data_IF_297766587636
#
_entry.id   IF_297766587636
#
_cell.length_a   1.000
_cell.length_b   1.000
_cell.length_c   1.000
_cell.angle_alpha   90.00
_cell.angle_beta   90.00
_cell.angle_gamma   90.00
#
_symmetry.space_group_name_H-M   'P 1'
#
loop_
_entity.id
_entity.type
_entity.pdbx_description
1 polymer ?
#
# COMPACT_ATOMS: atom_id res chain seq x y z
N UNK A 1 63.55 10.92 -19.23
CA UNK A 1 63.16 11.13 -18.51
C UNK A 1 62.18 12.12 -17.89
N UNK A 2 61.49 12.82 -19.00
CA UNK A 2 60.60 14.13 -18.92
C UNK A 2 59.18 13.04 -18.93
N UNK A 3 58.97 12.09 -19.24
CA UNK A 3 58.06 11.51 -19.62
C UNK A 3 56.85 11.22 -18.30
N UNK A 4 57.82 10.60 -17.17
CA UNK A 4 57.22 10.53 -15.91
C UNK A 4 56.62 11.77 -15.23
N UNK A 5 57.15 12.88 -15.38
CA UNK A 5 56.82 14.35 -14.84
C UNK A 5 55.32 14.68 -15.21
N UNK A 6 55.52 14.55 -16.89
CA UNK A 6 54.18 14.46 -17.35
C UNK A 6 52.90 13.78 -17.32
N UNK A 7 53.59 12.52 -16.78
CA UNK A 7 52.30 11.74 -16.05
C UNK A 7 51.96 12.30 -14.92
N UNK A 8 52.78 12.58 -14.19
CA UNK A 8 52.74 13.14 -12.27
C UNK A 8 51.59 14.43 -12.55
N UNK A 9 52.15 15.23 -13.90
CA UNK A 9 51.15 16.33 -13.38
C UNK A 9 50.06 16.45 -14.30
N UNK A 10 49.86 15.13 -14.68
CA UNK A 10 48.63 14.77 -15.60
C UNK A 10 47.55 14.22 -13.80
N UNK A 11 47.84 13.36 -13.34
CA UNK A 11 47.66 12.95 -12.46
C UNK A 11 47.17 13.58 -10.94
N UNK A 12 47.84 14.52 -11.19
CA UNK A 12 47.75 15.99 -9.89
C UNK A 12 46.83 16.51 -10.72
N UNK A 13 46.99 16.42 -11.92
CA UNK A 13 45.73 17.59 -12.28
C UNK A 13 44.34 16.69 -12.56
N UNK A 14 43.97 15.51 -12.42
CA UNK A 14 42.63 14.70 -12.59
C UNK A 14 42.27 14.67 -10.79
N UNK A 15 43.28 14.64 -10.15
CA UNK A 15 43.21 14.59 -8.64
C UNK A 15 42.42 15.74 -7.93
N UNK A 16 43.03 17.07 -8.49
CA UNK A 16 42.77 18.57 -8.32
C UNK A 16 40.99 18.70 -8.72
N UNK A 17 41.00 18.02 -10.13
CA UNK A 17 39.46 18.29 -10.69
C UNK A 17 38.64 17.43 -9.69
N UNK A 18 39.03 15.96 -9.33
CA UNK A 18 38.19 14.83 -8.54
C UNK A 18 38.16 16.08 -7.18
N UNK A 19 38.68 16.07 -6.76
CA UNK A 19 38.90 16.82 -5.35
C UNK A 19 37.91 18.59 -5.50
N UNK A 20 37.96 18.96 -6.03
CA UNK A 20 36.72 20.26 -6.66
C UNK A 20 35.52 20.19 -7.00
N UNK A 21 35.18 18.67 -7.37
CA UNK A 21 34.07 18.76 -7.88
C UNK A 21 33.24 17.99 -6.63
N UNK A 22 33.97 16.97 -5.76
CA UNK A 22 33.53 16.24 -4.47
C UNK A 22 32.36 17.06 -3.49
N UNK A 23 32.85 18.41 -3.35
CA UNK A 23 31.25 19.18 -2.53
C UNK A 23 30.13 19.38 -3.68
N UNK A 24 30.49 19.87 -4.46
CA UNK A 24 29.32 20.10 -5.09
C UNK A 24 28.31 18.63 -5.65
N UNK A 25 29.44 17.44 -5.94
CA UNK A 25 28.57 15.87 -5.88
C UNK A 25 27.75 15.47 -4.54
N UNK A 26 28.13 15.57 -4.15
CA UNK A 26 28.19 15.61 -2.31
C UNK A 26 26.69 15.81 -1.81
N UNK A 27 26.90 17.63 -2.02
CA UNK A 27 25.54 18.18 -2.21
C UNK A 27 24.52 17.70 -2.44
N UNK A 28 24.95 17.58 -3.66
CA UNK A 28 23.55 17.08 -4.97
C UNK A 28 22.94 15.69 -4.48
N UNK A 29 24.10 14.69 -3.99
CA UNK A 29 23.36 13.52 -3.69
C UNK A 29 22.65 13.44 -2.28
N UNK A 30 22.91 14.81 -1.35
CA UNK A 30 21.99 14.84 -0.66
C UNK A 30 20.69 15.39 -0.26
N UNK A 31 20.94 16.30 -1.12
CA UNK A 31 19.44 17.23 -2.06
C UNK A 31 18.64 16.26 -2.72
N UNK A 32 19.21 15.22 -3.33
CA UNK A 32 18.28 14.46 -4.04
C UNK A 32 17.56 13.49 -2.94
N UNK A 33 18.61 12.76 -1.72
CA UNK A 33 17.95 11.94 -0.83
C UNK A 33 16.90 12.40 -0.38
N UNK A 34 17.01 13.74 0.03
CA UNK A 34 16.26 14.65 0.60
C UNK A 34 14.42 15.23 -0.12
N UNK A 35 14.90 15.24 -1.17
CA UNK A 35 13.87 15.42 -2.14
C UNK A 35 12.56 14.34 -2.62
N UNK A 36 14.00 13.29 -2.72
CA UNK A 36 13.13 11.86 -3.01
C UNK A 36 12.08 11.20 -1.63
N UNK A 37 12.67 11.97 -0.59
CA UNK A 37 12.66 10.89 0.76
C UNK A 37 10.72 11.53 1.29
N UNK A 38 10.94 13.27 0.96
CA UNK A 38 10.09 13.92 0.72
C UNK A 38 8.94 13.90 -0.50
N UNK A 39 9.30 13.54 -1.08
CA UNK A 39 8.20 12.83 -2.55
C UNK A 39 7.29 11.92 -2.17
N UNK A 40 8.07 10.91 -1.68
CA UNK A 40 7.43 9.35 -1.32
C UNK A 40 6.43 9.70 -0.04
N UNK A 41 7.27 10.56 1.20
CA UNK A 41 6.48 11.03 1.86
C UNK A 41 4.69 11.25 1.74
N UNK A 42 4.91 12.32 0.82
CA UNK A 42 3.96 13.30 0.24
C UNK A 42 2.78 12.74 -0.46
N UNK A 43 3.57 11.87 -0.97
CA UNK A 43 2.82 10.30 -1.95
C UNK A 43 1.80 9.48 -1.28
N UNK A 44 2.60 9.17 0.16
CA UNK A 44 1.80 8.45 1.13
C UNK A 44 0.65 8.78 1.70
N UNK A 45 0.89 10.26 2.48
CA UNK A 45 -0.27 11.06 2.66
C UNK A 45 -1.09 10.95 2.09
N UNK A 46 -1.05 11.50 0.36
CA UNK A 46 -1.95 11.98 -0.37
C UNK A 46 -2.98 10.46 -0.57
N UNK A 47 -2.27 9.10 -0.67
CA UNK A 47 -3.17 7.94 -0.37
C UNK A 47 -3.72 7.68 0.99
N UNK A 48 -3.28 8.21 2.17
CA UNK A 48 -4.18 7.76 2.85
C UNK A 48 -5.24 8.88 2.98
N UNK A 49 -4.95 10.12 2.85
CA UNK A 49 -6.22 10.89 2.66
C UNK A 49 -7.53 10.62 1.59
N UNK A 50 -6.72 9.72 0.75
CA UNK A 50 -7.79 9.19 -0.56
C UNK A 50 -8.40 8.36 0.12
N UNK A 51 -7.92 7.17 0.78
CA UNK A 51 -8.25 5.77 1.48
C UNK A 51 -9.55 6.86 2.20
N UNK A 52 -9.17 7.70 3.14
CA UNK A 52 -10.20 8.38 4.34
C UNK A 52 -11.36 8.94 3.12
N UNK A 53 -10.96 9.42 2.56
CA UNK A 53 -12.16 9.97 1.30
C UNK A 53 -13.17 9.51 0.99
N UNK A 54 -12.55 7.85 0.53
CA UNK A 54 -13.59 7.04 -0.11
C UNK A 54 -13.90 6.32 0.94
N UNK A 55 -13.71 5.87 1.87
CA UNK A 55 -13.96 5.20 3.22
C UNK A 55 -15.26 5.90 4.13
N UNK A 56 -15.25 7.36 3.78
CA UNK A 56 -16.43 8.07 4.04
C UNK A 56 -17.64 8.23 3.45
N UNK A 57 -17.17 7.98 2.35
CA UNK A 57 -18.46 7.80 0.67
C UNK A 57 -18.66 6.56 0.69
N UNK A 58 -18.44 5.49 0.76
CA UNK A 58 -18.61 3.65 0.83
C UNK A 58 -19.12 3.19 2.06
N UNK A 59 -18.60 4.01 3.19
CA UNK A 59 -19.57 3.74 4.44
C UNK A 59 -20.43 3.05 4.75
N UNK A 60 -21.59 4.12 4.13
CA UNK A 60 -22.97 3.72 3.97
C UNK A 60 -23.34 2.25 3.44
N UNK A 61 -22.13 2.21 1.90
CA UNK A 61 -22.43 0.83 1.47
C UNK A 61 -21.89 -0.21 2.38
N UNK A 62 -20.82 -0.48 2.95
CA UNK A 62 -20.17 -1.02 3.99
C UNK A 62 -21.16 -1.49 5.06
N UNK A 63 -21.55 -1.00 6.13
CA UNK A 63 -23.02 -0.82 6.31
C UNK A 63 -24.11 -1.81 6.12
N UNK A 64 -24.71 -1.16 4.51
CA UNK A 64 -25.84 -1.84 4.59
C UNK A 64 -25.54 -3.47 3.80
N UNK A 65 -23.87 -3.61 3.66
CA UNK A 65 -23.94 -5.16 2.67
C UNK A 65 -23.69 -5.90 4.31
N UNK A 66 -23.19 -5.25 5.29
CA UNK A 66 -22.97 -6.08 6.95
C UNK A 66 -24.47 -6.27 7.19
N UNK A 67 -25.32 -5.48 6.87
CA UNK A 67 -26.80 -5.87 7.46
C UNK A 67 -27.03 -7.08 7.02
N UNK A 68 -27.35 -7.22 5.77
CA UNK A 68 -27.39 -7.92 4.94
C UNK A 68 -27.08 -9.20 5.26
N UNK A 69 -25.89 -9.58 5.52
CA UNK A 69 -24.75 -10.37 6.15
C UNK A 69 -25.09 -11.05 7.02
N UNK A 70 -25.60 -10.30 8.12
CA UNK A 70 -26.38 -10.15 9.42
C UNK A 70 -27.99 -10.95 9.16
N UNK A 71 -28.75 -10.28 8.33
CA UNK A 71 -29.58 -11.01 7.96
C UNK A 71 -29.99 -12.25 7.48
N UNK A 72 -28.89 -12.46 6.79
CA UNK A 72 -28.88 -13.62 5.78
C UNK A 72 -28.62 -14.71 6.74
N UNK A 73 -27.41 -14.33 8.04
CA UNK A 73 -27.08 -15.37 8.85
C UNK A 73 -28.48 -15.71 9.98
N UNK A 74 -29.16 -14.95 10.29
CA UNK A 74 -30.56 -15.10 11.14
C UNK A 74 -31.35 -15.76 10.54
N UNK A 75 -31.68 -15.39 9.20
CA UNK A 75 -32.34 -16.92 8.31
C UNK A 75 -32.29 -17.82 7.98
N UNK A 76 -30.70 -18.41 7.83
CA UNK A 76 -30.06 -19.19 8.23
C UNK A 76 -29.72 -19.90 9.35
N UNK A 77 -30.21 -19.58 10.59
CA UNK A 77 -29.97 -20.32 11.77
C UNK A 77 -31.93 -21.13 11.86
N UNK A 78 -32.61 -20.60 11.02
CA UNK A 78 -33.51 -21.18 11.06
C UNK A 78 -34.23 -22.31 10.14
N UNK A 79 -32.70 -22.60 9.14
CA UNK A 79 -32.56 -23.65 8.04
C UNK A 79 -31.80 -25.08 8.61
N UNK A 80 -31.75 -25.76 8.64
CA UNK A 80 -31.17 -27.46 8.66
C UNK A 80 -30.59 -27.92 8.24
N UNK A 81 -29.64 -26.54 7.14
CA UNK A 81 -28.37 -26.22 6.49
C UNK A 81 -27.49 -26.12 7.51
N UNK A 82 -26.60 -27.15 7.19
CA UNK A 82 -25.00 -27.01 7.71
C UNK A 82 -24.12 -25.34 7.49
N UNK A 83 -23.38 -24.93 8.31
CA UNK A 83 -22.62 -23.18 7.64
C UNK A 83 -21.45 -24.03 6.81
N UNK A 84 -21.25 -23.64 5.96
CA UNK A 84 -19.68 -24.12 4.96
C UNK A 84 -18.81 -23.44 6.09
N UNK A 85 -17.75 -24.47 6.16
CA UNK A 85 -16.85 -23.53 7.25
C UNK A 85 -15.87 -23.35 5.74
N UNK A 86 -15.98 -23.65 4.78
CA UNK A 86 -14.77 -23.51 3.36
C UNK A 86 -15.21 -21.69 3.40
N UNK A 87 -16.27 -21.21 2.98
CA UNK A 87 -17.02 -19.97 3.10
C UNK A 87 -16.69 -19.16 3.84
N UNK A 88 -16.49 -19.18 4.60
CA UNK A 88 -16.07 -18.31 6.12
C UNK A 88 -14.61 -18.18 6.15
N UNK A 89 -13.73 -18.96 5.72
CA UNK A 89 -12.34 -19.40 5.54
C UNK A 89 -11.79 -18.25 4.77
N UNK A 90 -12.65 -18.17 3.70
CA UNK A 90 -12.30 -17.54 2.24
C UNK A 90 -12.68 -15.78 2.30
N UNK A 91 -14.03 -15.96 3.54
CA UNK A 91 -14.08 -14.16 3.67
C UNK A 91 -12.93 -13.71 4.80
N UNK A 92 -12.27 -14.36 5.83
CA UNK A 92 -11.18 -13.90 6.46
C UNK A 92 -9.60 -13.83 5.35
N UNK A 93 -10.00 -14.82 4.58
CA UNK A 93 -8.52 -14.96 3.74
C UNK A 93 -8.59 -13.39 2.19
N UNK A 94 -9.87 -13.40 1.98
CA UNK A 94 -9.68 -12.31 1.26
C UNK A 94 -9.53 -10.51 2.03
N UNK A 95 -10.18 -10.63 3.58
CA UNK A 95 -9.75 -9.46 3.71
C UNK A 95 -8.37 -9.56 4.03
N UNK A 96 -7.29 -10.54 4.62
CA UNK A 96 -6.29 -10.57 4.75
C UNK A 96 -5.76 -9.88 3.79
N UNK A 97 -5.98 -10.73 2.59
CA UNK A 97 -5.23 -10.19 1.12
C UNK A 97 -5.07 -8.53 0.66
N UNK A 98 -6.52 -8.18 1.36
CA UNK A 98 -6.82 -6.66 0.94
C UNK A 98 -6.26 -6.07 1.80
N UNK A 99 -6.14 -6.28 3.02
CA UNK A 99 -5.36 -5.59 3.72
C UNK A 99 -3.31 -5.34 3.77
N UNK A 100 -3.39 -6.46 3.18
CA UNK A 100 -1.77 -6.57 3.07
C UNK A 100 -1.65 -5.68 1.44
N UNK A 101 -2.70 -6.15 0.50
CA UNK A 101 -2.77 -5.08 -1.26
C UNK A 101 -2.55 -3.71 -0.42
N UNK A 102 -3.59 -3.35 0.85
CA UNK A 102 -3.51 -1.83 0.92
C UNK A 102 -2.05 -1.04 1.39
N UNK A 103 -1.89 -2.25 2.03
CA UNK A 103 -0.70 -1.91 3.21
C UNK A 103 0.63 -1.76 2.19
N UNK A 104 0.66 -2.58 1.24
CA UNK A 104 2.03 -2.66 -0.04
C UNK A 104 1.71 -1.29 -0.69
N UNK A 105 0.25 -1.41 -1.34
CA UNK A 105 -0.08 -0.04 -2.17
C UNK A 105 0.00 1.52 -1.18
N UNK A 106 0.28 1.27 -0.19
CA UNK A 106 0.31 2.85 0.70
C UNK A 106 1.77 3.42 0.16
N UNK A 107 2.64 2.22 0.52
CA UNK A 107 4.33 2.35 0.53
C UNK A 107 4.68 2.59 -0.46
N UNK A 108 4.23 1.49 -1.59
CA UNK A 108 4.49 1.99 -2.94
C UNK A 108 4.65 3.12 -4.11
N UNK A 109 6.28 3.35 -4.60
CA UNK A 109 6.85 4.41 -4.99
C UNK A 109 6.33 4.08 -6.41
N UNK A 110 4.96 3.40 -7.26
CA UNK A 110 4.53 3.84 -8.45
C UNK A 110 3.41 4.21 -8.21
N UNK A 111 3.16 4.80 -9.69
CA UNK A 111 1.84 5.98 -9.34
C UNK A 111 0.87 5.11 -9.84
N UNK A 112 0.35 4.50 -9.27
CA UNK A 112 -0.95 3.10 -9.37
C UNK A 112 -2.43 4.01 -9.68
N UNK A 113 -3.49 4.10 -9.97
CA UNK A 113 -4.08 4.56 -10.30
C UNK A 113 -5.71 4.47 -8.84
N UNK A 114 -6.05 5.72 -8.87
CA UNK A 114 -6.61 6.23 -7.92
C UNK A 114 -8.08 5.14 -7.51
N UNK A 115 -8.08 4.21 -8.20
CA UNK A 115 -9.35 3.04 -8.34
C UNK A 115 -9.07 2.22 -7.65
N UNK A 116 -7.83 2.26 -7.07
CA UNK A 116 -7.43 1.22 -5.83
C UNK A 116 -8.14 1.08 -4.78
N UNK A 117 -8.37 2.07 -4.22
CA UNK A 117 -9.03 2.73 -2.84
C UNK A 117 -10.64 2.06 -2.74
N UNK A 118 -11.46 2.28 -4.01
CA UNK A 118 -12.34 2.10 -3.87
C UNK A 118 -12.75 1.00 -3.94
N UNK A 119 -11.99 -0.38 -4.60
CA UNK A 119 -12.16 -0.88 -4.64
C UNK A 119 -11.79 -2.30 -3.50
N UNK A 120 -10.29 -1.78 -2.99
CA UNK A 120 -10.16 -2.19 -1.74
C UNK A 120 -11.56 -2.27 -0.44
N UNK A 121 -12.11 -1.32 -0.31
CA UNK A 121 -13.26 -1.02 0.09
C UNK A 121 -14.26 -1.94 -0.10
N UNK A 122 -14.52 -2.24 -1.50
CA UNK A 122 -15.64 -2.75 -2.01
C UNK A 122 -15.34 -4.10 -1.49
N UNK A 123 -13.94 -4.59 -1.94
CA UNK A 123 -13.64 -5.99 -1.28
C UNK A 123 -13.73 -6.06 -0.24
N UNK A 124 -13.24 -5.67 0.28
CA UNK A 124 -13.18 -5.69 2.15
C UNK A 124 -14.79 -6.07 3.07
N UNK A 125 -15.92 -5.15 2.09
CA UNK A 125 -17.32 -4.75 2.48
C UNK A 125 -18.02 -6.41 1.97
N UNK A 126 -17.52 -7.05 0.96
CA UNK A 126 -18.10 -8.57 0.37
C UNK A 126 -17.66 -9.59 0.98
N UNK A 127 -15.91 -9.30 1.51
CA UNK A 127 -15.52 -10.00 2.41
C UNK A 127 -16.38 -10.64 3.87
N UNK A 128 -16.31 -9.28 4.46
CA UNK A 128 -17.28 -8.54 5.29
C UNK A 128 -18.57 -9.84 5.65
N UNK A 129 -19.17 -9.08 4.30
CA UNK A 129 -20.73 -10.22 4.35
C UNK A 129 -20.48 -11.38 4.09
N UNK A 130 -19.22 -12.07 3.43
CA UNK A 130 -19.23 -13.37 2.98
C UNK A 130 -18.74 -14.37 4.66
N UNK A 131 -18.23 -13.21 5.71
CA UNK A 131 -17.37 -13.93 6.77
C UNK A 131 -18.69 -13.66 7.24
N UNK A 132 -19.72 -12.99 8.22
CA UNK A 132 -20.90 -12.82 8.94
C UNK A 132 -21.69 -13.77 8.47
N UNK A 133 -21.95 -14.00 7.23
CA UNK A 133 -22.94 -14.44 6.75
C UNK A 133 -22.84 -16.14 7.02
N UNK A 134 -21.46 -16.75 7.36
CA UNK A 134 -21.10 -17.98 7.60
C UNK A 134 -20.26 -18.15 8.87
N UNK A 135 -20.79 -17.64 10.11
CA UNK A 135 -20.24 -17.34 11.09
C UNK A 135 -21.27 -18.86 11.65
N UNK A 136 -20.51 -19.34 12.23
CA UNK A 136 -20.85 -20.92 13.18
C UNK A 136 -22.08 -20.45 14.05
N UNK A 137 -22.95 -21.14 13.70
CA UNK A 137 -24.26 -21.41 15.00
C UNK A 137 -23.67 -21.50 16.05
N UNK A 138 -23.52 -20.64 17.02
CA UNK A 138 -23.52 -20.85 18.41
C UNK A 138 -25.49 -20.80 18.92
N UNK A 139 -25.33 -22.06 19.61
CA UNK A 139 -26.83 -22.46 20.16
C UNK A 139 -27.02 -21.89 21.45
#
# INVERSE_FOLDING_TARGET
>A
MISVSVSQIQGMSDAIKDTQDTPGAFKEWIQNRIVVTWLWGSLVVYRVNLLMLFWFILMPFTIAVAIDGYSTRMIRTFQFSSQSPIRHRIGVLISTIVMFGVAIWLVLPIPLPSVVAPLAIVSIGWATWMWVSNLQKRI
#
